data_IF_313453218230
#
_entry.id   IF_313453218230
#
_cell.length_a   1.000
_cell.length_b   1.000
_cell.length_c   1.000
_cell.angle_alpha   90.00
_cell.angle_beta   90.00
_cell.angle_gamma   90.00
#
_symmetry.space_group_name_H-M   'P 1'
#
loop_
_entity.id
_entity.type
_entity.pdbx_description
1 polymer ?
#
# COMPACT_ATOMS: atom_id res chain seq x y z
N UNK A 1 16.52 -18.20 -16.47
CA UNK A 1 16.08 -18.39 -15.13
C UNK A 1 16.56 -17.93 -13.88
N UNK A 2 17.14 -17.25 -12.72
CA UNK A 2 17.60 -17.26 -12.05
C UNK A 2 17.35 -17.73 -10.39
N UNK A 3 18.38 -18.43 -10.10
CA UNK A 3 18.20 -18.91 -8.56
C UNK A 3 17.82 -18.00 -7.73
N UNK A 4 16.86 -18.43 -6.73
CA UNK A 4 17.02 -17.37 -5.41
C UNK A 4 17.14 -18.35 -4.01
N UNK A 5 18.12 -18.11 -3.01
CA UNK A 5 17.80 -18.10 -1.57
C UNK A 5 16.98 -18.53 -0.32
N UNK A 6 16.11 -19.27 -1.74
CA UNK A 6 14.59 -19.07 -0.74
C UNK A 6 13.75 -18.14 -0.32
N UNK A 7 11.75 -18.47 -0.41
CA UNK A 7 11.22 -17.61 -0.50
C UNK A 7 10.68 -16.35 0.48
N UNK A 8 11.43 -16.70 1.91
CA UNK A 8 11.39 -16.43 3.17
C UNK A 8 12.40 -14.83 3.03
N UNK A 9 13.79 -14.84 1.73
CA UNK A 9 13.97 -13.55 1.69
C UNK A 9 13.29 -12.83 0.76
N UNK A 10 12.41 -12.60 0.63
CA UNK A 10 11.76 -11.72 -0.59
C UNK A 10 10.25 -11.35 -0.61
N UNK A 11 9.94 -9.69 -0.47
CA UNK A 11 9.18 -9.03 0.00
C UNK A 11 8.07 -8.71 -1.29
N UNK A 12 6.61 -8.74 -1.44
CA UNK A 12 6.27 -7.79 -2.22
C UNK A 12 6.85 -6.63 -2.56
N UNK A 13 6.90 -5.80 -3.61
CA UNK A 13 7.41 -4.60 -3.59
C UNK A 13 9.04 -4.19 -3.48
N UNK A 14 9.82 -5.56 -3.17
CA UNK A 14 10.94 -6.01 -3.10
C UNK A 14 11.85 -5.41 -3.76
N UNK A 15 12.92 -4.37 -4.31
CA UNK A 15 13.65 -4.09 -5.55
C UNK A 15 15.14 -4.91 -5.07
N UNK A 16 15.75 -4.55 -4.16
CA UNK A 16 17.29 -4.54 -3.59
C UNK A 16 17.38 -6.41 -3.98
N UNK A 17 18.58 -7.14 -4.45
CA UNK A 17 18.68 -8.49 -4.08
C UNK A 17 18.07 -9.06 -5.83
N UNK A 18 17.44 -8.46 -6.57
CA UNK A 18 16.88 -8.98 -7.46
C UNK A 18 17.61 -9.42 -9.22
N UNK A 19 18.07 -10.09 -9.92
CA UNK A 19 18.48 -10.13 -11.20
C UNK A 19 17.85 -9.40 -12.35
N UNK A 20 18.31 -8.14 -12.19
CA UNK A 20 17.75 -7.21 -13.13
C UNK A 20 18.26 -7.38 -14.45
N UNK A 21 17.00 -8.01 -15.39
CA UNK A 21 17.44 -8.07 -17.05
C UNK A 21 17.11 -6.39 -17.59
N UNK A 22 18.06 -5.73 -17.12
CA UNK A 22 18.44 -4.10 -17.66
C UNK A 22 17.09 -3.43 -17.65
N UNK A 23 16.07 -3.57 -16.51
CA UNK A 23 15.14 -2.58 -16.34
C UNK A 23 14.83 -2.98 -14.56
N UNK A 24 14.47 -1.75 -13.90
CA UNK A 24 13.85 -2.06 -12.60
C UNK A 24 12.97 -3.24 -12.47
N UNK A 25 13.01 -4.01 -11.95
CA UNK A 25 11.75 -4.95 -11.66
C UNK A 25 11.64 -5.02 -9.74
N UNK A 26 10.38 -5.52 -9.82
CA UNK A 26 10.40 -5.67 -7.87
C UNK A 26 9.86 -7.37 -8.47
N UNK A 27 9.39 -7.54 -6.94
CA UNK A 27 8.90 -8.94 -6.75
C UNK A 27 7.05 -8.70 -6.62
N UNK A 28 6.53 -9.22 -7.90
CA UNK A 28 5.15 -9.00 -8.06
C UNK A 28 4.56 -9.99 -7.59
N UNK A 29 4.89 -10.89 -7.04
CA UNK A 29 4.45 -12.13 -6.35
C UNK A 29 4.83 -13.25 -5.58
N UNK A 30 4.90 -13.82 -4.89
CA UNK A 30 5.55 -14.86 -4.21
C UNK A 30 4.60 -16.34 -4.05
N UNK A 31 5.12 -17.50 -4.62
CA UNK A 31 3.89 -18.13 -4.43
C UNK A 31 4.73 -19.40 -4.19
N UNK A 32 4.28 -19.56 -3.19
CA UNK A 32 5.59 -20.80 -2.29
C UNK A 32 4.83 -22.07 -2.38
N UNK A 33 3.55 -22.53 -2.90
CA UNK A 33 3.08 -23.98 -3.72
C UNK A 33 4.06 -24.41 -4.49
N UNK A 34 4.56 -23.18 -5.92
CA UNK A 34 5.78 -23.43 -6.87
C UNK A 34 7.19 -23.23 -6.20
N UNK A 35 7.10 -22.72 -5.36
CA UNK A 35 8.54 -22.40 -4.65
C UNK A 35 9.45 -21.05 -5.54
N UNK A 36 7.98 -20.22 -5.83
CA UNK A 36 8.84 -19.17 -6.76
C UNK A 36 8.47 -17.85 -6.71
N UNK A 37 9.26 -17.04 -7.13
CA UNK A 37 8.75 -15.36 -7.27
C UNK A 37 8.75 -15.15 -8.08
N UNK A 38 7.81 -14.78 -8.43
CA UNK A 38 7.42 -13.76 -9.67
C UNK A 38 8.15 -12.40 -9.84
N UNK A 39 8.59 -11.51 -10.82
CA UNK A 39 9.20 -10.54 -11.04
C UNK A 39 8.40 -9.68 -11.80
N UNK A 40 8.41 -8.38 -11.60
CA UNK A 40 7.98 -7.81 -12.41
C UNK A 40 7.43 -6.27 -12.42
N UNK A 41 6.61 -5.54 -13.40
CA UNK A 41 6.82 -3.74 -12.67
C UNK A 41 5.78 -4.08 -11.52
N UNK A 42 6.31 -2.81 -10.80
CA UNK A 42 5.59 -2.75 -9.23
C UNK A 42 3.79 -2.48 -9.54
N UNK A 43 3.41 -3.37 -9.22
CA UNK A 43 2.13 -3.65 -8.94
C UNK A 43 1.02 -2.57 -8.57
N UNK A 44 0.80 -1.59 -9.22
CA UNK A 44 -0.16 -0.12 -9.15
C UNK A 44 -1.89 -0.77 -8.65
N UNK A 45 -2.37 -0.51 -7.65
CA UNK A 45 -3.14 -0.59 -6.76
C UNK A 45 -3.80 0.71 -6.78
N UNK A 46 -5.39 0.57 -6.57
CA UNK A 46 -6.28 1.84 -6.47
C UNK A 46 -6.94 1.95 -4.97
N UNK A 47 -7.35 0.25 -4.15
CA UNK A 47 -7.56 0.07 -3.19
C UNK A 47 -7.53 -0.47 -2.40
N UNK A 48 -7.02 -0.37 -1.04
CA UNK A 48 -6.24 -1.34 -0.11
C UNK A 48 -7.27 -0.95 1.46
N UNK A 49 -7.15 -1.66 2.48
CA UNK A 49 -7.79 -1.64 3.59
C UNK A 49 -7.06 -1.11 4.41
N UNK A 50 -7.41 -0.08 5.90
CA UNK A 50 -6.34 0.48 6.52
C UNK A 50 -6.98 0.15 7.96
N UNK A 51 -6.81 -0.79 8.87
CA UNK A 51 -6.78 -0.60 9.90
C UNK A 51 -6.27 0.24 11.00
N UNK A 52 -6.93 -0.12 12.42
CA UNK A 52 -6.47 0.47 13.80
C UNK A 52 -6.45 1.75 13.22
N UNK A 53 -7.62 2.68 12.44
CA UNK A 53 -7.90 3.59 12.38
C UNK A 53 -7.32 5.07 13.56
N UNK A 54 -7.03 5.77 13.42
CA UNK A 54 -6.75 6.90 14.55
C UNK A 54 -7.50 8.43 13.99
N UNK A 55 -8.07 8.61 13.94
CA UNK A 55 -8.49 9.92 13.78
C UNK A 55 -8.43 10.94 14.72
N UNK A 56 -8.00 11.94 14.25
CA UNK A 56 -7.44 13.38 14.93
C UNK A 56 -8.51 14.48 15.08
N UNK A 57 -8.61 14.73 14.17
CA UNK A 57 -9.50 16.28 13.29
C UNK A 57 -11.68 15.91 13.97
N UNK A 58 -11.44 14.55 13.82
CA UNK A 58 -12.89 13.57 13.87
C UNK A 58 -12.64 12.82 13.87
N UNK A 59 -14.04 12.63 15.05
CA UNK A 59 -14.22 11.10 15.87
C UNK A 59 -14.40 9.89 14.95
N UNK A 60 -15.01 9.58 13.82
CA UNK A 60 -14.85 9.06 12.88
C UNK A 60 -15.08 9.29 11.37
N UNK A 61 -14.82 8.33 10.59
CA UNK A 61 -15.76 8.44 9.18
C UNK A 61 -16.94 7.40 9.13
N UNK A 62 -17.80 7.95 9.06
CA UNK A 62 -19.39 7.45 8.82
C UNK A 62 -19.89 6.93 7.55
N UNK A 63 -19.49 8.00 6.44
CA UNK A 63 -19.51 7.91 5.50
C UNK A 63 -18.34 7.98 4.33
N UNK A 64 -18.73 7.48 2.85
CA UNK A 64 -17.72 7.83 2.29
C UNK A 64 -16.95 9.26 2.10
N UNK A 65 -15.84 10.03 2.85
CA UNK A 65 -15.27 11.02 2.28
C UNK A 65 -14.43 10.89 0.78
N UNK A 66 -14.03 12.38 0.93
CA UNK A 66 -12.70 12.98 -0.03
C UNK A 66 -11.83 13.50 1.20
N UNK A 67 -10.71 12.70 0.72
CA UNK A 67 -9.05 13.29 0.64
C UNK A 67 -7.96 12.94 0.54
N UNK A 68 -6.71 13.18 0.07
CA UNK A 68 -5.38 12.92 0.34
C UNK A 68 -5.26 12.00 1.33
N UNK A 69 -4.50 10.90 0.70
CA UNK A 69 -3.97 9.38 1.17
C UNK A 69 -2.56 9.84 1.31
N UNK A 70 -1.52 9.55 2.28
CA UNK A 70 -0.14 9.23 2.32
C UNK A 70 0.30 7.67 2.37
N UNK A 71 0.46 6.81 1.53
CA UNK A 71 1.26 5.62 1.79
C UNK A 71 2.42 5.32 2.11
N UNK A 72 3.01 5.88 2.41
CA UNK A 72 4.66 6.16 2.46
C UNK A 72 5.50 7.38 2.87
N UNK A 73 6.30 7.48 3.56
CA UNK A 73 6.95 8.95 3.95
C UNK A 73 7.92 9.40 2.86
N UNK A 74 7.58 10.51 2.48
CA UNK A 74 8.23 11.12 1.69
C UNK A 74 7.32 10.88 0.37
N UNK A 75 6.29 10.34 0.32
CA UNK A 75 5.35 10.49 -0.95
C UNK A 75 4.65 11.56 -0.87
N UNK A 76 4.09 12.50 -1.71
CA UNK A 76 2.80 13.16 -2.05
C UNK A 76 1.85 12.44 -1.65
N UNK A 77 0.53 13.03 -1.13
CA UNK A 77 -0.41 12.60 -0.52
C UNK A 77 -1.34 12.19 -1.53
N UNK A 78 -1.97 11.33 -2.30
CA UNK A 78 -2.97 11.56 -3.59
C UNK A 78 -4.25 11.27 -2.71
N UNK A 79 -5.06 11.90 -4.05
CA UNK A 79 -6.53 11.88 -3.93
C UNK A 79 -7.33 10.85 -3.72
N UNK A 80 -7.85 10.46 -2.63
CA UNK A 80 -8.86 8.62 -2.86
C UNK A 80 -10.60 9.16 -2.11
N UNK A 81 -10.87 8.30 -1.96
CA UNK A 81 -11.88 7.92 -1.41
C UNK A 81 -12.00 7.15 -0.33
N UNK A 82 -12.12 7.59 1.08
CA UNK A 82 -12.04 6.77 2.07
C UNK A 82 -13.57 6.40 2.97
N UNK A 83 -13.69 5.16 2.79
CA UNK A 83 -15.30 4.58 3.19
C UNK A 83 -15.45 3.86 4.90
N UNK A 84 -15.74 3.98 5.15
CA UNK A 84 -16.33 3.13 6.56
C UNK A 84 -16.41 1.54 6.48
N UNK A 85 -15.48 0.78 6.91
CA UNK A 85 -15.68 -0.56 6.65
C UNK A 85 -15.51 -1.39 8.17
N UNK A 86 -16.77 -1.35 9.04
CA UNK A 86 -16.72 -1.56 10.37
C UNK A 86 -15.90 -0.97 11.23
N UNK A 87 -14.91 -1.70 11.72
CA UNK A 87 -13.96 -1.14 12.55
C UNK A 87 -12.47 -0.10 12.14
N UNK A 88 -12.90 -0.52 10.26
CA UNK A 88 -11.35 -0.27 9.50
C UNK A 88 -11.84 0.32 8.35
N UNK A 89 -10.83 1.22 7.38
CA UNK A 89 -11.47 2.05 6.82
C UNK A 89 -11.24 1.47 5.24
N UNK A 90 -11.81 1.45 4.27
CA UNK A 90 -11.22 1.23 2.55
C UNK A 90 -10.94 2.19 2.25
N UNK A 91 -10.35 2.47 1.43
CA UNK A 91 -9.08 3.39 0.88
C UNK A 91 -9.05 3.17 -1.02
N UNK A 92 -9.77 4.01 -1.60
CA UNK A 92 -9.77 4.07 -3.17
C UNK A 92 -9.60 5.44 -3.79
N UNK A 93 -7.66 4.69 -4.16
CA UNK A 93 -7.45 6.12 -5.11
C UNK A 93 -7.85 6.55 -6.55
N UNK A 94 -8.11 7.66 -7.13
CA UNK A 94 -8.29 7.99 -8.02
C UNK A 94 -7.62 7.35 -9.04
N UNK A 95 -6.00 7.21 -8.70
CA UNK A 95 -5.06 6.53 -10.05
C UNK A 95 -4.39 5.63 -9.26
N UNK A 96 -4.20 4.58 -9.87
CA UNK A 96 -3.54 3.34 -9.51
C UNK A 96 -2.15 3.94 -8.75
N UNK A 97 -1.85 3.44 -7.35
CA UNK A 97 -0.43 3.99 -6.66
C UNK A 97 0.09 2.73 -6.44
N UNK A 98 1.78 3.06 -6.56
CA UNK A 98 2.68 1.59 -6.48
C UNK A 98 2.90 1.93 -4.74
N UNK A 99 3.62 0.56 -4.47
CA UNK A 99 3.72 0.31 -3.13
C UNK A 99 3.16 0.65 -2.15
N UNK A 100 1.72 0.51 -2.34
CA UNK A 100 0.76 0.34 -0.76
C UNK A 100 1.37 -1.16 -0.74
N UNK A 101 1.84 -0.97 0.80
CA UNK A 101 2.75 -1.85 1.15
C UNK A 101 2.14 -2.47 3.05
N UNK A 102 1.57 -3.80 2.92
CA UNK A 102 1.15 -3.85 4.40
C UNK A 102 2.16 -3.36 5.72
N UNK A 103 2.09 -2.61 6.27
CA UNK A 103 2.47 -2.91 8.01
C UNK A 103 3.31 -1.48 7.62
N UNK A 104 2.57 -0.53 6.59
CA UNK A 104 3.25 1.00 6.32
C UNK A 104 1.98 1.67 6.56
N UNK A 105 1.94 2.73 7.20
CA UNK A 105 1.06 3.89 7.61
C UNK A 105 0.50 4.92 6.95
N UNK A 106 -1.08 4.58 6.47
CA UNK A 106 -1.60 5.22 5.48
C UNK A 106 -1.98 6.63 6.32
N UNK A 107 -1.89 7.70 5.84
CA UNK A 107 -2.22 9.24 6.62
C UNK A 107 -3.01 10.02 5.87
N UNK A 108 -4.08 10.09 6.43
CA UNK A 108 -5.52 11.27 5.76
C UNK A 108 -5.35 12.92 6.13
N UNK A 109 -5.63 13.48 4.83
CA UNK A 109 -5.34 14.83 4.71
C UNK A 109 -6.19 15.54 4.14
N UNK A 110 -7.30 16.46 4.39
CA UNK A 110 -7.71 17.33 4.26
C UNK A 110 -7.09 18.92 4.17
N UNK A 111 -6.89 19.00 2.90
CA UNK A 111 -6.07 20.11 2.79
C UNK A 111 -4.63 19.85 3.54
N UNK A 112 -4.24 20.82 3.96
CA UNK A 112 -2.71 20.70 4.85
C UNK A 112 -2.79 20.29 6.00
N UNK A 113 -4.42 19.80 6.18
CA UNK A 113 -4.44 19.10 7.82
C UNK A 113 -4.54 17.58 8.13
N UNK A 114 -3.94 17.12 9.09
CA UNK A 114 -3.62 15.88 9.13
C UNK A 114 -5.25 15.44 10.00
N UNK A 115 -5.84 14.50 9.19
CA UNK A 115 -7.35 13.80 10.02
C UNK A 115 -7.39 13.17 10.51
N UNK A 116 -6.34 12.03 9.93
CA UNK A 116 -5.94 10.56 11.00
C UNK A 116 -5.10 9.64 10.64
N UNK A 117 -4.89 8.47 10.36
CA UNK A 117 -4.23 7.14 9.90
C UNK A 117 -4.44 5.98 10.46
N UNK A 118 -3.84 5.24 10.13
CA UNK A 118 -4.17 3.98 10.41
C UNK A 118 -3.18 2.80 9.66
N UNK A 119 -2.86 1.82 9.97
CA UNK A 119 -2.07 0.49 9.11
C UNK A 119 -2.53 -0.15 8.10
N UNK A 120 -1.81 -0.10 6.77
CA UNK A 120 -2.60 -0.87 5.55
C UNK A 120 -2.36 -2.30 6.08
N UNK A 121 -3.39 -2.81 5.64
CA UNK A 121 -3.25 -4.27 6.07
C UNK A 121 -2.93 -5.25 4.93
N UNK A 122 -3.23 -6.75 5.06
CA UNK A 122 -2.97 -7.39 3.93
C UNK A 122 -3.95 -7.73 2.92
#
# INVERSE_FOLDING_TARGET
MGTHAGIHNYTVGQRKGLVAAGRPQYVVKIEPELNRIVIGEDPRRTRFTVRDCNWIAIEKIAEPVRCEVQIRNRFEPKPATVSPAGAEAVVEFDQPQRAITPGQAAVFYWDDVVVGGGWIQR
#
